data_IF_904461310378
#
_entry.id   IF_904461310378
#
_cell.length_a   1.000
_cell.length_b   1.000
_cell.length_c   1.000
_cell.angle_alpha   90.00
_cell.angle_beta   90.00
_cell.angle_gamma   90.00
#
_symmetry.space_group_name_H-M   'P 1'
#
loop_
_entity.id
_entity.type
_entity.pdbx_description
1 polymer ?
#
# COMPACT_ATOMS: atom_id res chain seq x y z
N UNK A 1 24.79 19.17 -8.44
CA UNK A 1 23.34 19.56 -9.07
C UNK A 1 23.47 18.21 -9.25
N UNK A 2 22.10 17.80 -7.69
CA UNK A 2 21.61 16.62 -7.47
C UNK A 2 20.81 15.99 -8.27
N UNK A 3 20.43 14.49 -8.72
CA UNK A 3 19.41 13.66 -9.38
C UNK A 3 18.59 12.97 -9.07
N UNK A 4 17.27 13.22 -8.80
CA UNK A 4 16.46 12.34 -7.95
C UNK A 4 15.53 11.92 -8.69
N UNK A 5 15.73 11.10 -9.44
CA UNK A 5 14.81 10.21 -10.58
C UNK A 5 13.68 9.60 -10.06
N UNK A 6 12.39 9.58 -10.32
CA UNK A 6 11.58 8.67 -9.91
C UNK A 6 11.27 7.45 -10.67
N UNK A 7 11.54 6.18 -9.78
CA UNK A 7 11.81 4.70 -10.58
C UNK A 7 10.70 4.09 -10.06
N UNK A 8 9.36 3.41 -11.07
CA UNK A 8 9.15 1.91 -11.05
C UNK A 8 9.29 0.62 -10.48
N UNK A 9 10.64 0.47 -11.36
CA UNK A 9 11.34 -0.91 -11.05
C UNK A 9 13.29 -0.78 -10.83
N UNK A 10 13.40 -1.57 -10.15
CA UNK A 10 14.54 -1.34 -10.10
C UNK A 10 15.67 -1.10 -11.16
N UNK A 11 14.92 -1.72 -12.03
CA UNK A 11 15.98 -1.70 -13.58
C UNK A 11 16.29 -0.30 -14.19
N UNK A 12 15.17 0.45 -13.72
CA UNK A 12 15.27 2.15 -13.73
C UNK A 12 16.18 2.93 -13.51
N UNK A 13 17.06 2.14 -12.90
CA UNK A 13 18.29 3.13 -12.14
C UNK A 13 19.33 3.52 -13.12
N UNK A 14 19.49 4.91 -12.95
CA UNK A 14 20.22 5.22 -13.82
C UNK A 14 21.70 5.38 -13.04
N UNK A 15 22.18 4.07 -13.78
CA UNK A 15 23.51 3.33 -13.44
C UNK A 15 24.58 3.97 -14.26
N UNK A 16 26.27 4.30 -13.63
CA UNK A 16 26.39 4.12 -12.73
C UNK A 16 26.64 5.07 -11.91
N UNK A 17 26.56 4.76 -10.28
CA UNK A 17 25.93 5.98 -9.51
C UNK A 17 27.30 5.71 -8.51
N UNK A 18 27.88 6.88 -7.91
CA UNK A 18 29.12 6.87 -7.29
C UNK A 18 28.50 7.82 -5.89
N UNK A 19 29.57 7.60 -4.69
CA UNK A 19 29.00 8.18 -2.98
C UNK A 19 28.10 7.93 -2.62
N UNK A 20 27.30 8.61 -2.10
CA UNK A 20 26.35 8.28 -1.04
C UNK A 20 25.16 8.10 -2.13
N UNK A 21 23.90 7.00 -2.02
CA UNK A 21 22.94 7.31 -2.57
C UNK A 21 21.87 6.79 -1.86
N UNK A 22 21.04 8.10 -1.71
CA UNK A 22 19.64 8.19 -0.68
C UNK A 22 18.79 7.53 -1.62
N UNK A 23 17.71 6.39 -1.20
CA UNK A 23 16.77 5.75 -1.55
C UNK A 23 15.68 6.32 -0.38
N UNK A 24 14.49 6.50 -1.27
CA UNK A 24 13.28 6.42 -0.38
C UNK A 24 12.01 5.94 -1.02
N UNK A 25 11.05 5.29 -0.38
CA UNK A 25 9.97 4.92 -1.38
C UNK A 25 8.70 5.78 -0.57
N UNK A 26 7.55 6.03 -1.75
CA UNK A 26 6.06 6.22 -1.42
C UNK A 26 5.36 5.38 -0.36
N UNK A 27 4.06 6.14 0.21
CA UNK A 27 3.67 5.03 1.27
C UNK A 27 3.23 4.11 0.14
N UNK A 28 2.89 4.28 -0.91
CA UNK A 28 2.47 3.03 -1.54
C UNK A 28 3.75 1.88 -2.61
N UNK A 29 4.57 2.62 -2.26
CA UNK A 29 5.37 1.50 -2.85
C UNK A 29 5.62 -0.20 -1.76
N UNK A 30 5.79 -1.43 -2.86
CA UNK A 30 5.83 -2.29 -2.05
C UNK A 30 7.24 -2.54 -1.72
N UNK A 31 7.08 -3.19 -0.18
CA UNK A 31 8.56 -3.33 0.45
C UNK A 31 9.67 -4.31 -0.06
N UNK A 32 9.46 -4.75 -1.34
CA UNK A 32 9.93 -5.71 -1.93
C UNK A 32 10.54 -5.25 -3.13
N UNK A 33 9.69 -4.06 -3.55
CA UNK A 33 10.61 -3.11 -5.17
C UNK A 33 11.96 -2.39 -3.97
N UNK A 34 11.63 -1.88 -3.00
CA UNK A 34 12.93 -1.57 -2.03
C UNK A 34 13.46 -2.57 -1.66
N UNK A 35 13.22 -3.48 -1.29
CA UNK A 35 14.66 -4.59 -1.85
C UNK A 35 15.33 -4.78 -2.70
N UNK A 36 14.92 -4.79 -3.84
CA UNK A 36 15.43 -4.61 -5.34
C UNK A 36 15.72 -3.81 -5.74
N UNK A 37 15.76 -2.69 -4.79
CA UNK A 37 16.21 -1.33 -5.73
C UNK A 37 17.49 -1.47 -4.56
N UNK A 38 17.90 -2.02 -3.74
CA UNK A 38 19.13 -2.29 -2.60
C UNK A 38 19.84 -2.84 -3.60
N UNK A 39 19.52 -4.51 -3.85
CA UNK A 39 20.38 -5.45 -4.50
C UNK A 39 20.95 -5.14 -5.58
N UNK A 40 20.28 -4.32 -6.35
CA UNK A 40 21.17 -3.41 -7.44
C UNK A 40 22.00 -2.54 -7.36
N UNK A 41 21.76 -1.81 -6.56
CA UNK A 41 22.73 -0.58 -5.50
C UNK A 41 23.79 -1.47 -5.19
N UNK A 42 23.83 -2.39 -4.56
CA UNK A 42 24.89 -3.88 -3.87
C UNK A 42 25.74 -2.69 -3.38
N UNK A 43 25.55 -1.44 -2.48
CA UNK A 43 26.42 -0.66 -1.49
C UNK A 43 27.07 -1.18 -0.44
N UNK A 44 28.87 -1.04 -0.84
CA UNK A 44 30.19 -1.63 -0.60
C UNK A 44 30.42 -1.38 0.78
N UNK A 45 30.01 -0.22 1.13
CA UNK A 45 29.82 0.59 2.57
C UNK A 45 29.16 0.44 3.44
N UNK A 46 27.86 -0.66 2.97
CA UNK A 46 26.97 -1.01 4.15
C UNK A 46 25.65 -0.05 3.73
N UNK A 47 24.46 -0.38 4.68
CA UNK A 47 23.49 0.59 4.30
C UNK A 47 22.76 1.24 5.94
N UNK A 48 22.25 2.22 5.52
CA UNK A 48 21.63 2.84 6.67
C UNK A 48 20.29 2.88 6.19
N UNK A 49 19.17 2.14 7.16
CA UNK A 49 18.03 2.74 7.62
C UNK A 49 17.20 3.49 8.12
N UNK A 50 16.44 4.93 7.94
CA UNK A 50 16.05 5.27 8.59
C UNK A 50 14.59 5.36 8.52
N UNK A 51 13.90 4.55 9.80
CA UNK A 51 12.63 4.59 9.37
C UNK A 51 11.61 5.03 10.88
N UNK A 52 11.03 6.19 10.67
CA UNK A 52 9.91 6.76 10.96
C UNK A 52 8.46 6.17 11.26
N UNK A 53 8.43 5.49 12.29
CA UNK A 53 6.99 5.01 11.92
C UNK A 53 5.41 6.36 12.69
N UNK A 54 4.94 6.51 11.34
CA UNK A 54 3.88 7.18 11.77
C UNK A 54 3.19 6.77 11.69
N UNK A 55 1.80 6.02 12.34
CA UNK A 55 0.06 5.64 12.50
C UNK A 55 -0.62 6.90 12.27
N UNK A 56 -1.11 7.11 10.86
CA UNK A 56 -2.69 7.33 11.19
C UNK A 56 -3.90 6.82 10.76
N UNK A 57 -4.86 6.45 11.52
CA UNK A 57 -6.28 6.15 11.75
C UNK A 57 -6.55 6.22 10.05
N UNK A 58 -7.02 5.40 9.13
CA UNK A 58 -7.90 5.93 8.42
C UNK A 58 -8.91 5.97 8.98
N UNK A 59 -9.94 6.96 9.38
CA UNK A 59 -11.45 6.65 9.78
C UNK A 59 -12.25 6.74 8.64
N UNK A 60 -12.83 5.53 8.04
CA UNK A 60 -13.81 5.32 7.05
C UNK A 60 -14.48 6.70 6.80
N UNK A 61 -14.55 7.69 6.12
CA UNK A 61 -15.26 8.63 5.60
C UNK A 61 -16.64 8.47 6.12
N UNK A 62 -17.14 9.76 7.30
CA UNK A 62 -18.43 9.15 7.84
C UNK A 62 -19.56 9.26 6.58
N UNK A 63 -19.55 9.96 5.28
CA UNK A 63 -20.36 9.65 4.18
C UNK A 63 -20.79 8.34 3.99
N UNK A 64 -19.55 7.54 3.34
CA UNK A 64 -19.97 6.10 2.81
C UNK A 64 -20.31 5.82 3.76
N UNK A 65 -20.09 5.34 5.83
CA UNK A 65 -20.69 4.80 6.35
C UNK A 65 -22.26 4.83 6.48
N UNK A 66 -22.94 6.28 5.91
CA UNK A 66 -23.86 6.39 5.81
C UNK A 66 -24.53 5.94 4.60
N UNK A 67 -23.81 6.10 3.45
CA UNK A 67 -24.39 5.27 2.33
C UNK A 67 -24.18 3.78 2.30
N UNK A 68 -23.36 2.86 2.72
CA UNK A 68 -22.96 1.23 3.05
C UNK A 68 -25.00 0.89 4.18
N UNK A 69 -24.77 1.76 5.18
CA UNK A 69 -25.86 1.79 6.31
C UNK A 69 -27.32 1.98 5.48
N UNK A 70 -27.75 2.97 4.69
CA UNK A 70 -28.95 2.82 3.71
C UNK A 70 -28.95 1.85 2.99
N UNK A 71 -27.77 1.08 1.93
CA UNK A 71 -28.01 0.45 1.14
C UNK A 71 -28.57 -1.14 2.12
N UNK A 72 -27.51 -1.26 3.66
CA UNK A 72 -27.88 -2.36 3.99
C UNK A 72 -29.13 -2.44 4.75
N UNK A 73 -29.55 -1.84 5.43
CA UNK A 73 -31.69 -1.12 5.61
C UNK A 73 -32.50 -1.68 4.46
N UNK A 74 -31.93 -1.21 3.27
CA UNK A 74 -33.33 -1.54 2.49
C UNK A 74 -32.70 -2.91 1.71
N UNK A 75 -31.38 -3.51 1.23
CA UNK A 75 -31.76 -5.47 1.16
C UNK A 75 -32.33 -5.85 2.34
N UNK A 76 -32.08 -5.63 3.89
CA UNK A 76 -32.74 -5.96 4.90
C UNK A 76 -34.41 -6.20 4.96
N UNK A 77 -34.68 -5.29 4.38
CA UNK A 77 -36.52 -4.66 3.83
C UNK A 77 -36.57 -6.12 2.64
N UNK A 78 -36.25 -6.31 1.21
CA UNK A 78 -35.76 -7.03 0.40
C UNK A 78 -36.52 -8.00 0.93
N UNK A 79 -35.42 -8.89 1.60
CA UNK A 79 -35.22 -10.31 1.83
C UNK A 79 -35.24 -10.62 3.63
N UNK A 80 -37.12 -10.57 3.40
CA UNK A 80 -36.88 -11.46 4.97
C UNK A 80 -36.58 -13.09 5.24
N UNK A 81 -35.27 -12.55 5.94
CA UNK A 81 -34.49 -13.71 5.85
C UNK A 81 -32.86 -13.73 5.26
N UNK A 82 -32.01 -13.48 5.75
CA UNK A 82 -30.98 -13.68 5.92
C UNK A 82 -30.26 -12.92 7.26
N UNK A 83 -29.75 -13.85 8.33
CA UNK A 83 -29.30 -12.79 9.11
C UNK A 83 -27.61 -12.83 9.13
N UNK A 84 -27.25 -12.04 7.71
CA UNK A 84 -26.07 -11.80 7.50
C UNK A 84 -25.74 -10.40 7.95
N UNK A 85 -25.02 -10.38 8.84
CA UNK A 85 -24.65 -9.06 9.88
C UNK A 85 -23.30 -8.75 8.12
N UNK A 86 -23.99 -7.40 7.75
CA UNK A 86 -22.79 -7.01 6.80
C UNK A 86 -22.46 -6.26 7.67
N UNK A 87 -21.90 -6.39 8.81
CA UNK A 87 -19.84 -5.93 9.20
C UNK A 87 -19.05 -5.81 7.87
N UNK A 88 -18.54 -4.44 7.41
CA UNK A 88 -17.82 -4.29 6.55
C UNK A 88 -16.39 -5.10 6.81
N UNK A 89 -16.73 -6.48 6.87
CA UNK A 89 -15.28 -7.09 7.26
C UNK A 89 -14.23 -7.00 5.73
N UNK A 90 -14.42 -6.32 5.10
CA UNK A 90 -13.37 -5.50 3.57
C UNK A 90 -12.19 -5.37 4.43
N UNK A 91 -11.90 -4.52 6.06
CA UNK A 91 -11.26 -4.45 6.55
C UNK A 91 -10.30 -5.50 6.76
N UNK A 92 -10.53 -7.13 6.85
CA UNK A 92 -10.09 -8.15 7.32
C UNK A 92 -9.33 -8.77 6.03
N UNK A 93 -9.78 -8.51 4.88
CA UNK A 93 -9.51 -9.06 3.43
C UNK A 93 -7.95 -8.53 3.44
N UNK A 94 -7.39 -9.09 3.08
CA UNK A 94 -5.71 -8.43 2.88
C UNK A 94 -5.99 -8.15 1.01
N UNK A 95 -5.37 -6.54 0.99
CA UNK A 95 -5.01 -6.59 -0.37
C UNK A 95 -4.24 -7.19 -1.10
N UNK A 96 -3.79 -8.05 -0.89
CA UNK A 96 -2.68 -8.98 -1.33
C UNK A 96 -3.67 -10.04 -2.12
N UNK A 97 -4.82 -10.25 -1.76
CA UNK A 97 -5.61 -11.30 -1.79
C UNK A 97 -6.55 -11.16 -2.70
N UNK A 98 -6.82 -9.95 -2.78
CA UNK A 98 -7.61 -8.87 -3.71
C UNK A 98 -6.90 -9.09 -5.03
N UNK A 99 -5.80 -8.78 -5.23
CA UNK A 99 -4.76 -8.47 -6.11
C UNK A 99 -4.39 -10.16 -7.03
N UNK A 100 -4.78 -11.31 -6.62
CA UNK A 100 -4.29 -12.30 -6.57
C UNK A 100 -5.04 -12.84 -7.53
N UNK A 101 -6.57 -12.61 -6.82
CA UNK A 101 -7.78 -12.98 -7.83
C UNK A 101 -8.19 -11.77 -9.59
N UNK A 102 -6.99 -11.26 -9.27
CA UNK A 102 -7.64 -10.33 -10.88
C UNK A 102 -6.52 -10.51 -11.52
N UNK A 103 -5.57 -11.59 -11.07
CA UNK A 103 -4.49 -12.09 -12.29
C UNK A 103 -5.22 -12.90 -12.94
#
# INVERSE_FOLDING_TARGET
MYRCPRVNQASEIPLPLSGVVGVTAGASAPEELVQEVIDVLAPVNGLRKYITHRRGILSSAARIRTLINAVGFFAALGFTDLKTKCEAEDRLIGASEVLQTLS
#
